data_IF_930888131820
#
_entry.id   IF_930888131820
#
_cell.length_a   1.000
_cell.length_b   1.000
_cell.length_c   1.000
_cell.angle_alpha   90.00
_cell.angle_beta   90.00
_cell.angle_gamma   90.00
#
_symmetry.space_group_name_H-M   'P 1'
#
loop_
_entity.id
_entity.type
_entity.pdbx_description
1 polymer ?
#
# COMPACT_ATOMS: atom_id res chain seq x y z
N UNK A 1 -95.00 64.21 -21.32
CA UNK A 1 -96.53 63.96 -20.21
C UNK A 1 -95.32 63.38 -18.91
N UNK A 2 -94.53 64.11 -17.85
CA UNK A 2 -95.64 64.69 -16.88
C UNK A 2 -96.04 63.91 -15.49
N UNK A 3 -95.83 64.03 -14.99
CA UNK A 3 -96.09 63.60 -12.90
C UNK A 3 -94.84 62.83 -12.53
N UNK A 4 -93.58 62.74 -11.58
CA UNK A 4 -93.41 63.53 -10.35
C UNK A 4 -94.36 62.85 -8.88
N UNK A 5 -93.95 63.02 -8.14
CA UNK A 5 -94.00 62.92 -6.50
C UNK A 5 -93.20 61.69 -6.15
N UNK A 6 -91.84 61.83 -5.34
CA UNK A 6 -92.52 62.46 -3.72
C UNK A 6 -92.33 61.29 -2.77
N UNK A 7 -92.08 60.41 -2.07
CA UNK A 7 -91.78 61.68 -0.92
C UNK A 7 -90.60 60.67 -0.02
N UNK A 8 -90.14 61.37 1.61
CA UNK A 8 -89.11 61.03 2.17
C UNK A 8 -89.38 60.03 3.34
N UNK A 9 -88.65 59.24 4.12
CA UNK A 9 -87.94 58.95 5.60
C UNK A 9 -86.66 58.80 5.78
N UNK A 10 -85.57 59.46 6.44
CA UNK A 10 -85.26 59.66 7.62
C UNK A 10 -84.37 58.34 8.14
N UNK A 11 -83.55 58.85 9.06
CA UNK A 11 -82.39 58.65 9.96
C UNK A 11 -81.10 57.25 9.72
N UNK A 12 -79.62 57.84 10.32
CA UNK A 12 -79.44 58.33 11.61
C UNK A 12 -77.87 58.12 11.13
N UNK A 13 -77.18 58.63 12.02
CA UNK A 13 -75.49 58.50 12.32
C UNK A 13 -75.16 57.85 12.98
N UNK A 14 -73.58 56.97 12.09
CA UNK A 14 -72.82 56.07 13.25
C UNK A 14 -71.34 56.16 12.94
N UNK A 15 -70.84 56.73 13.08
CA UNK A 15 -69.15 56.79 13.08
C UNK A 15 -68.32 54.56 13.69
N UNK A 16 -67.25 54.40 12.91
CA UNK A 16 -66.22 54.58 13.80
C UNK A 16 -66.29 52.65 13.98
N UNK A 17 -65.44 51.90 13.29
CA UNK A 17 -64.53 50.86 13.37
C UNK A 17 -63.27 50.74 13.03
N UNK A 18 -62.08 50.89 13.64
CA UNK A 18 -60.99 50.09 12.92
C UNK A 18 -60.53 49.36 14.38
N UNK A 19 -61.01 48.03 14.72
CA UNK A 19 -59.95 47.27 15.07
C UNK A 19 -60.35 45.81 14.53
N UNK A 20 -60.21 44.96 13.93
CA UNK A 20 -60.40 43.44 13.84
C UNK A 20 -58.98 43.30 12.83
N UNK A 21 -57.88 43.37 13.34
CA UNK A 21 -56.37 42.53 12.48
C UNK A 21 -55.41 42.39 13.56
N UNK A 22 -55.35 42.54 14.95
CA UNK A 22 -54.04 42.45 15.80
C UNK A 22 -54.19 41.21 16.84
N UNK A 23 -55.50 40.33 16.87
CA UNK A 23 -55.23 38.75 17.14
C UNK A 23 -54.84 38.29 16.76
N UNK A 24 -54.93 37.95 15.32
CA UNK A 24 -54.87 37.01 14.77
C UNK A 24 -52.90 36.69 14.58
N UNK A 25 -52.51 37.83 14.09
CA UNK A 25 -51.19 37.63 13.95
C UNK A 25 -50.17 37.70 15.37
N UNK A 26 -50.49 38.06 16.37
CA UNK A 26 -50.11 37.95 17.70
C UNK A 26 -50.03 36.65 17.95
N UNK A 27 -51.13 35.86 17.99
CA UNK A 27 -51.29 34.26 18.42
C UNK A 27 -50.49 33.50 17.38
N UNK A 28 -49.87 33.70 16.20
CA UNK A 28 -49.64 33.12 14.76
C UNK A 28 -48.06 33.02 15.23
N UNK A 29 -47.73 34.34 15.92
CA UNK A 29 -46.06 34.34 16.28
C UNK A 29 -46.03 33.79 17.99
N UNK A 30 -46.85 33.37 18.59
CA UNK A 30 -46.76 33.12 19.52
C UNK A 30 -46.83 31.35 19.36
N UNK A 31 -47.50 31.03 18.63
CA UNK A 31 -47.64 29.61 18.15
C UNK A 31 -45.98 29.23 17.88
N UNK A 32 -45.89 29.71 16.73
CA UNK A 32 -44.66 29.80 15.95
C UNK A 32 -43.17 29.71 16.97
N UNK A 33 -43.17 30.82 17.74
CA UNK A 33 -41.95 30.53 19.00
C UNK A 33 -42.27 29.54 20.02
N UNK A 34 -43.14 29.15 20.34
CA UNK A 34 -43.57 28.31 21.00
C UNK A 34 -43.19 26.71 20.28
N UNK A 35 -43.57 26.79 19.18
CA UNK A 35 -43.19 25.84 18.46
C UNK A 35 -41.44 25.65 18.28
N UNK A 36 -40.64 26.93 17.64
CA UNK A 36 -39.34 26.87 17.54
C UNK A 36 -38.79 26.79 18.75
N UNK A 37 -38.82 26.95 20.15
CA UNK A 37 -38.44 26.70 21.48
C UNK A 37 -38.86 24.96 21.60
N UNK A 38 -39.73 24.24 21.57
CA UNK A 38 -39.40 22.97 21.48
C UNK A 38 -38.85 22.14 20.45
N UNK A 39 -38.83 22.46 19.26
CA UNK A 39 -37.79 21.96 18.08
C UNK A 39 -36.25 22.34 18.82
N UNK A 40 -36.03 23.74 19.13
CA UNK A 40 -34.48 23.96 20.07
C UNK A 40 -34.34 22.84 21.16
N UNK A 41 -35.01 22.44 22.11
CA UNK A 41 -35.33 21.81 23.03
C UNK A 41 -35.23 20.20 22.84
N UNK A 42 -35.71 19.41 21.65
CA UNK A 42 -35.85 18.52 20.87
C UNK A 42 -34.19 18.37 20.12
N UNK A 43 -33.76 19.28 19.60
CA UNK A 43 -32.48 19.12 18.84
C UNK A 43 -31.17 19.40 20.23
N UNK A 44 -31.37 20.21 21.26
CA UNK A 44 -30.48 19.95 22.02
C UNK A 44 -30.37 18.47 22.65
N UNK A 45 -31.81 18.24 23.09
CA UNK A 45 -31.99 16.74 24.07
C UNK A 45 -31.43 15.56 22.51
N UNK A 46 -31.41 15.29 21.56
CA UNK A 46 -30.89 14.86 20.69
C UNK A 46 -29.27 14.84 20.70
N UNK A 47 -28.98 16.25 20.39
CA UNK A 47 -27.50 16.26 20.73
C UNK A 47 -26.67 15.60 21.90
N UNK A 48 -27.54 15.76 23.07
CA UNK A 48 -27.25 14.91 24.29
C UNK A 48 -27.08 13.24 24.55
N UNK A 49 -28.42 13.07 23.65
CA UNK A 49 -28.58 11.62 23.72
C UNK A 49 -26.92 10.68 22.45
N UNK A 50 -26.51 11.70 21.53
CA UNK A 50 -25.52 11.23 20.77
C UNK A 50 -24.42 11.59 21.20
N UNK A 51 -23.89 12.57 22.67
CA UNK A 51 -22.85 12.77 23.32
C UNK A 51 -23.05 10.98 24.08
N UNK A 52 -24.18 10.79 24.44
CA UNK A 52 -23.79 9.82 25.13
C UNK A 52 -23.70 8.48 24.86
N UNK A 53 -23.91 8.21 23.40
CA UNK A 53 -23.90 7.08 22.88
C UNK A 53 -22.39 7.23 22.17
N UNK A 54 -22.01 8.03 22.06
CA UNK A 54 -20.51 8.23 21.54
C UNK A 54 -19.41 8.19 22.67
N UNK A 55 -19.34 8.59 23.72
CA UNK A 55 -18.82 8.09 25.42
C UNK A 55 -18.89 6.37 25.75
N UNK A 56 -20.08 5.87 25.60
CA UNK A 56 -20.37 4.88 25.50
C UNK A 56 -19.56 3.93 24.44
N UNK A 57 -19.26 4.68 23.43
CA UNK A 57 -18.46 3.65 22.29
C UNK A 57 -17.05 4.29 22.11
N UNK A 58 -16.86 5.06 22.60
CA UNK A 58 -15.19 5.11 23.28
C UNK A 58 -14.46 4.70 24.09
N UNK A 59 -15.74 3.95 25.00
CA UNK A 59 -15.10 3.43 26.17
C UNK A 59 -15.14 1.96 26.12
N UNK A 60 -16.22 1.57 24.76
CA UNK A 60 -16.04 0.04 24.41
C UNK A 60 -14.67 0.04 23.40
N UNK A 61 -14.20 0.72 22.56
CA UNK A 61 -12.98 0.85 21.77
C UNK A 61 -12.17 0.35 23.16
N UNK A 62 -11.71 1.25 23.88
CA UNK A 62 -10.94 1.24 24.93
C UNK A 62 -10.67 -0.28 25.84
N UNK A 63 -11.99 -0.95 25.87
CA UNK A 63 -12.13 -2.28 26.19
C UNK A 63 -12.09 -3.30 25.67
N UNK A 64 -12.19 -2.93 23.96
CA UNK A 64 -11.84 -3.60 23.25
C UNK A 64 -10.09 -3.94 22.68
N UNK A 65 -9.10 -1.98 22.53
CA UNK A 65 -8.02 -2.18 22.70
C UNK A 65 -7.10 -3.09 23.97
N UNK A 66 -8.06 -2.78 24.81
CA UNK A 66 -7.16 -3.51 26.39
C UNK A 66 -7.54 -5.20 26.22
N UNK A 67 -8.32 -5.46 25.76
CA UNK A 67 -8.21 -6.95 25.37
C UNK A 67 -7.95 -7.42 24.33
N UNK A 68 -7.57 -6.74 23.18
CA UNK A 68 -6.94 -6.96 21.97
C UNK A 68 -4.87 -7.01 22.68
N UNK A 69 -4.40 -6.26 23.81
CA UNK A 69 -3.55 -5.91 24.17
C UNK A 69 -2.86 -7.27 25.25
N UNK A 70 -4.37 -7.76 25.83
CA UNK A 70 -4.09 -8.67 26.67
C UNK A 70 -3.74 -9.95 25.84
N UNK A 71 -4.77 -10.06 25.05
CA UNK A 71 -4.45 -11.27 24.01
C UNK A 71 -3.34 -11.39 23.15
N UNK A 72 -2.89 -10.71 22.99
CA UNK A 72 -1.49 -10.32 22.23
C UNK A 72 -0.39 -10.51 23.19
N UNK A 73 -0.18 -10.23 24.29
CA UNK A 73 0.55 -10.67 25.62
C UNK A 73 0.58 -12.08 25.89
N UNK A 74 -1.31 -12.84 25.86
CA UNK A 74 -1.36 -14.28 26.06
C UNK A 74 -1.01 -14.61 25.09
N UNK A 75 -0.80 -14.64 23.78
CA UNK A 75 -0.36 -15.33 22.95
C UNK A 75 1.50 -15.16 22.74
N UNK A 76 1.74 -13.89 22.93
CA UNK A 76 3.55 -13.82 23.49
C UNK A 76 4.10 -14.72 24.46
N UNK A 77 3.63 -16.03 24.03
CA UNK A 77 5.02 -16.83 24.88
C UNK A 77 6.17 -16.45 24.53
N UNK A 78 6.55 -15.97 24.87
CA UNK A 78 8.17 -15.71 24.82
C UNK A 78 9.10 -16.87 24.07
N UNK A 79 8.89 -18.07 24.49
CA UNK A 79 9.60 -18.93 23.84
C UNK A 79 9.23 -19.51 22.73
N UNK A 80 8.32 -18.68 21.87
CA UNK A 80 7.96 -19.44 19.97
C UNK A 80 8.17 -18.72 19.19
N UNK A 81 9.07 -17.32 19.70
CA UNK A 81 9.63 -16.15 18.60
C UNK A 81 10.75 -17.54 18.23
N UNK A 82 10.87 -18.29 17.42
CA UNK A 82 12.18 -18.56 17.01
C UNK A 82 12.59 -17.51 16.27
N UNK A 83 13.42 -17.03 16.77
CA UNK A 83 14.00 -15.38 15.82
C UNK A 83 14.82 -16.47 14.80
N UNK A 84 14.21 -15.95 13.83
CA UNK A 84 14.10 -16.03 12.20
C UNK A 84 15.53 -15.79 12.77
N UNK A 85 16.86 -16.92 12.45
CA UNK A 85 18.23 -16.58 12.15
C UNK A 85 18.50 -16.06 11.28
N UNK A 86 18.20 -14.49 11.23
CA UNK A 86 19.42 -13.52 10.36
C UNK A 86 20.50 -14.57 9.63
N UNK A 87 20.55 -14.39 8.33
CA UNK A 87 21.94 -14.74 7.94
C UNK A 87 23.06 -13.80 8.02
N UNK A 88 24.16 -14.32 8.53
CA UNK A 88 25.71 -12.94 8.24
C UNK A 88 26.09 -12.69 7.18
N UNK A 89 26.51 -11.46 6.92
CA UNK A 89 26.76 -11.14 5.49
C UNK A 89 28.05 -11.71 4.58
N UNK A 90 28.63 -13.09 5.94
CA UNK A 90 29.67 -13.80 4.90
C UNK A 90 28.98 -15.17 4.61
N UNK A 91 27.75 -15.44 4.79
CA UNK A 91 26.89 -16.39 4.64
C UNK A 91 25.92 -16.30 3.38
N UNK A 92 25.62 -15.15 3.11
CA UNK A 92 25.03 -14.25 2.39
C UNK A 92 25.46 -14.73 1.18
N UNK A 93 27.13 -14.27 1.34
CA UNK A 93 27.92 -14.37 0.40
C UNK A 93 28.13 -15.22 -0.75
N UNK A 94 27.91 -16.54 0.26
CA UNK A 94 27.95 -17.98 0.10
C UNK A 94 26.93 -18.67 -0.61
N UNK A 95 25.92 -18.02 0.27
CA UNK A 95 24.45 -18.79 -0.15
C UNK A 95 23.81 -19.00 -1.40
N UNK A 96 24.60 -18.01 -2.31
CA UNK A 96 24.07 -17.62 -3.72
C UNK A 96 24.89 -17.19 -4.78
N UNK A 97 25.63 -17.74 -5.93
CA UNK A 97 26.12 -17.10 -7.40
C UNK A 97 26.77 -15.91 -7.17
N UNK A 98 27.79 -15.74 -7.81
CA UNK A 98 28.11 -13.93 -7.90
C UNK A 98 27.54 -13.49 -9.34
N UNK A 99 26.77 -12.42 -9.32
CA UNK A 99 26.38 -12.14 -10.49
C UNK A 99 27.37 -10.45 -11.70
N UNK A 100 27.77 -11.82 -12.05
CA UNK A 100 29.07 -10.65 -12.97
C UNK A 100 28.49 -11.06 -14.92
N UNK A 101 27.62 -9.92 -15.25
CA UNK A 101 27.10 -9.94 -16.68
C UNK A 101 28.27 -10.35 -17.53
N UNK A 102 29.70 -10.17 -17.87
CA UNK A 102 30.52 -10.11 -18.74
C UNK A 102 31.16 -11.61 -18.21
N UNK A 103 30.89 -12.76 -17.56
CA UNK A 103 31.11 -13.31 -17.75
C UNK A 103 29.76 -14.45 -18.44
N UNK A 104 31.18 -15.60 -19.19
CA UNK A 104 29.95 -16.19 -20.20
C UNK A 104 29.04 -17.14 -19.81
N UNK A 105 29.69 -17.71 -18.20
CA UNK A 105 29.24 -18.91 -17.73
C UNK A 105 27.90 -18.55 -17.11
N UNK A 106 27.71 -17.27 -16.87
CA UNK A 106 27.66 -16.70 -15.70
C UNK A 106 25.81 -16.57 -16.03
N UNK A 107 24.57 -17.24 -14.84
CA UNK A 107 23.45 -16.80 -14.98
C UNK A 107 22.99 -15.93 -15.56
N UNK A 108 21.68 -15.81 -16.59
CA UNK A 108 20.93 -14.73 -16.57
C UNK A 108 20.83 -13.80 -15.75
N UNK A 109 20.00 -12.45 -15.51
CA UNK A 109 19.62 -12.00 -14.29
C UNK A 109 18.27 -12.50 -13.75
N UNK A 110 17.26 -12.77 -14.96
CA UNK A 110 16.26 -13.97 -14.61
C UNK A 110 16.30 -14.87 -13.61
N UNK A 111 17.57 -15.81 -14.47
CA UNK A 111 17.78 -17.18 -13.56
C UNK A 111 18.41 -16.95 -12.39
N UNK A 112 19.33 -15.59 -11.80
CA UNK A 112 19.73 -15.53 -11.13
C UNK A 112 18.97 -14.81 -9.52
N UNK A 113 18.19 -14.09 -10.16
CA UNK A 113 16.98 -13.58 -9.53
C UNK A 113 15.98 -14.86 -9.00
N UNK A 114 15.50 -15.57 -9.97
CA UNK A 114 15.43 -17.06 -9.46
C UNK A 114 16.20 -18.00 -8.26
N UNK A 115 17.40 -18.19 -8.65
CA UNK A 115 18.33 -19.10 -7.39
C UNK A 115 18.11 -17.92 -6.07
N UNK A 116 18.33 -16.82 -6.14
CA UNK A 116 18.07 -15.86 -4.76
C UNK A 116 16.51 -16.33 -4.41
N UNK A 117 15.73 -16.25 -4.87
CA UNK A 117 14.05 -16.88 -4.65
C UNK A 117 14.30 -18.26 -3.95
N UNK A 118 14.77 -18.95 -4.70
CA UNK A 118 14.82 -20.54 -4.16
C UNK A 118 15.44 -20.57 -2.84
N UNK A 119 16.74 -19.79 -2.65
CA UNK A 119 18.05 -19.83 -1.48
C UNK A 119 17.01 -19.33 -0.42
N UNK A 120 16.30 -17.92 -0.47
CA UNK A 120 15.30 -17.62 -0.23
C UNK A 120 14.01 -18.04 0.66
N UNK A 121 13.39 -18.69 0.09
CA UNK A 121 12.85 -19.88 0.42
C UNK A 121 12.90 -21.05 1.00
N UNK A 122 14.40 -21.59 0.97
CA UNK A 122 14.74 -22.28 1.67
C UNK A 122 15.08 -21.88 3.25
N UNK A 123 15.74 -20.86 3.31
CA UNK A 123 16.05 -20.31 4.61
C UNK A 123 15.10 -19.26 5.03
N UNK A 124 14.08 -18.95 4.81
CA UNK A 124 12.50 -18.21 5.11
C UNK A 124 13.18 -16.47 5.16
N UNK A 125 13.99 -16.13 4.14
CA UNK A 125 14.03 -14.83 4.01
C UNK A 125 13.10 -13.79 3.81
N UNK A 126 13.58 -12.81 4.56
CA UNK A 126 12.97 -11.55 4.07
C UNK A 126 13.15 -10.44 2.86
N UNK A 127 12.45 -9.63 2.23
CA UNK A 127 12.79 -9.29 1.20
C UNK A 127 13.67 -8.48 1.42
N UNK A 128 14.15 -7.61 2.75
CA UNK A 128 15.52 -7.10 3.14
C UNK A 128 16.86 -7.75 3.17
N UNK A 129 16.74 -9.23 3.80
CA UNK A 129 17.87 -10.17 3.42
C UNK A 129 17.85 -10.68 1.97
N UNK A 130 16.47 -11.06 0.90
CA UNK A 130 17.09 -10.87 -0.24
C UNK A 130 18.28 -9.54 -0.75
N UNK A 131 17.28 -8.59 -0.69
CA UNK A 131 18.17 -7.07 -1.15
C UNK A 131 19.80 -7.04 -0.85
N UNK A 132 19.91 -7.31 0.61
CA UNK A 132 21.11 -7.92 1.15
C UNK A 132 21.67 -8.93 0.65
N UNK A 133 21.10 -9.83 0.02
CA UNK A 133 22.21 -10.82 -0.76
C UNK A 133 22.28 -10.81 -1.77
N UNK A 134 21.70 -10.30 -2.66
CA UNK A 134 21.46 -9.87 -4.00
C UNK A 134 22.87 -8.53 -4.04
N UNK A 135 22.35 -7.01 -3.13
CA UNK A 135 23.68 -6.20 -2.84
C UNK A 135 25.40 -6.96 -3.21
N UNK A 136 25.36 -7.75 -2.20
CA UNK A 136 26.50 -8.29 -1.66
C UNK A 136 27.47 -9.23 -2.75
N UNK A 137 26.52 -9.92 -3.62
CA UNK A 137 26.72 -10.85 -4.93
C UNK A 137 26.82 -10.09 -6.66
N UNK A 138 26.69 -8.77 -6.19
CA UNK A 138 26.93 -8.52 -7.56
C UNK A 138 28.54 -7.92 -7.81
N UNK A 139 28.99 -8.00 -9.21
CA UNK A 139 30.18 -7.78 -9.00
C UNK A 139 30.40 -7.68 -11.22
N UNK A 140 31.58 -6.93 -11.17
CA UNK A 140 31.98 -6.09 -12.43
C UNK A 140 30.86 -4.88 -12.80
N UNK A 141 30.30 -4.79 -13.77
CA UNK A 141 29.33 -3.93 -14.46
C UNK A 141 28.40 -3.98 -13.82
N UNK A 142 27.09 -5.22 -13.24
CA UNK A 142 26.19 -5.10 -12.36
C UNK A 142 26.66 -4.38 -11.52
N UNK A 143 27.94 -4.28 -10.14
CA UNK A 143 28.22 -3.45 -9.24
C UNK A 143 28.19 -1.91 -9.54
N UNK A 144 28.47 -1.85 -10.56
CA UNK A 144 28.65 -0.17 -11.32
C UNK A 144 27.04 0.45 -11.80
N UNK A 145 26.29 -1.19 -11.94
CA UNK A 145 24.99 -0.28 -12.19
C UNK A 145 23.98 -0.19 -11.57
N UNK A 146 24.37 -0.56 -9.86
CA UNK A 146 23.43 -0.79 -8.79
C UNK A 146 24.15 0.50 -7.94
N UNK A 147 25.49 0.91 -8.18
CA UNK A 147 26.21 2.55 -7.42
C UNK A 147 25.32 3.15 -8.00
N UNK A 148 24.97 3.68 -9.06
CA UNK A 148 24.34 4.32 -9.66
C UNK A 148 22.00 4.57 -9.08
N UNK A 149 21.64 3.81 -9.07
CA UNK A 149 20.42 3.05 -9.34
C UNK A 149 20.20 2.99 -7.37
N UNK A 150 21.19 2.83 -6.50
CA UNK A 150 20.48 2.46 -4.95
C UNK A 150 19.71 3.26 -4.44
N UNK A 151 20.20 4.82 -4.80
CA UNK A 151 18.95 5.64 -4.17
C UNK A 151 17.42 5.22 -4.53
N UNK A 152 16.88 4.76 -5.56
CA UNK A 152 16.05 4.48 -6.01
C UNK A 152 14.75 3.06 -5.99
N UNK A 153 16.08 2.64 -5.90
CA UNK A 153 15.88 0.91 -5.82
C UNK A 153 16.23 0.15 -4.23
N UNK A 154 15.03 0.57 -3.91
CA UNK A 154 15.23 0.01 -1.74
C UNK A 154 14.42 -1.14 -1.61
N UNK A 155 13.63 -2.13 -2.37
CA UNK A 155 12.32 -2.84 -2.49
C UNK A 155 13.02 -3.89 -3.29
N UNK A 156 13.27 -5.04 -2.92
CA UNK A 156 13.51 -6.39 -3.62
C UNK A 156 12.82 -6.39 -5.08
N UNK A 157 10.94 -5.98 -5.01
CA UNK A 157 10.50 -6.21 -6.43
C UNK A 157 10.70 -4.94 -7.45
N UNK A 158 11.61 -4.27 -6.72
CA UNK A 158 11.65 -2.83 -7.34
C UNK A 158 13.76 -3.16 -8.10
N UNK A 159 14.09 -3.73 -7.16
CA UNK A 159 15.31 -3.93 -8.04
C UNK A 159 15.31 -5.44 -8.76
N UNK A 160 14.44 -6.14 -8.62
CA UNK A 160 14.77 -8.01 -9.42
C UNK A 160 14.19 -7.18 -10.78
N UNK A 161 12.87 -6.11 -10.90
CA UNK A 161 12.78 -5.96 -12.09
C UNK A 161 13.39 -4.76 -13.00
N UNK A 162 14.21 -3.85 -12.08
CA UNK A 162 15.41 -3.34 -12.70
C UNK A 162 16.34 -3.63 -13.17
N UNK A 163 16.95 -4.65 -12.74
CA UNK A 163 18.18 -6.01 -13.07
C UNK A 163 17.69 -6.43 -14.05
N UNK A 164 16.45 -7.21 -14.52
CA UNK A 164 16.28 -8.08 -15.19
C UNK A 164 16.62 -7.16 -16.90
N UNK A 165 15.62 -5.63 -16.32
CA UNK A 165 15.52 -4.62 -17.65
C UNK A 165 17.30 -4.24 -18.04
N UNK A 166 17.61 -3.94 -17.37
CA UNK A 166 19.21 -3.64 -17.08
C UNK A 166 20.20 -4.52 -17.77
N UNK A 167 20.17 -5.88 -17.23
CA UNK A 167 20.61 -7.47 -18.23
C UNK A 167 19.51 -7.93 -18.81
N UNK A 168 18.99 -7.81 -19.68
CA UNK A 168 18.25 -9.01 -20.52
C UNK A 168 18.72 -10.03 -20.74
N UNK A 169 18.22 -11.38 -20.34
CA UNK A 169 18.65 -12.56 -20.75
C UNK A 169 19.50 -13.23 -21.45
N UNK A 170 19.24 -12.89 -23.21
CA UNK A 170 18.86 -12.96 -24.49
C UNK A 170 20.71 -13.35 -25.22
N UNK A 171 20.96 -14.05 -24.96
CA UNK A 171 22.87 -14.86 -25.29
C UNK A 171 22.16 -15.40 -26.51
N UNK A 172 22.86 -14.87 -28.07
CA UNK A 172 22.52 -16.02 -28.84
C UNK A 172 23.34 -17.37 -29.19
N UNK A 173 22.64 -18.21 -29.20
CA UNK A 173 23.79 -19.17 -29.25
C UNK A 173 25.20 -19.26 -29.95
N UNK A 174 24.87 -18.38 -31.16
CA UNK A 174 26.55 -17.73 -31.99
C UNK A 174 27.22 -17.40 -30.62
N UNK A 175 26.54 -16.30 -29.59
CA UNK A 175 27.74 -16.01 -28.87
C UNK A 175 28.64 -17.50 -28.26
N UNK A 176 27.56 -18.18 -27.43
CA UNK A 176 28.38 -19.48 -26.78
C UNK A 176 29.15 -20.21 -27.90
N UNK A 177 28.85 -20.75 -28.55
CA UNK A 177 30.03 -20.81 -29.79
C UNK A 177 31.22 -20.32 -29.74
N UNK A 178 30.92 -19.16 -29.88
CA UNK A 178 32.33 -18.11 -30.28
C UNK A 178 33.25 -18.21 -28.78
N UNK A 179 32.66 -18.26 -27.58
CA UNK A 179 33.09 -18.41 -26.21
C UNK A 179 33.80 -19.66 -26.29
N UNK A 180 33.07 -21.07 -26.97
CA UNK A 180 33.25 -21.79 -26.54
C UNK A 180 34.75 -22.56 -27.54
N UNK A 181 34.49 -21.45 -28.57
CA UNK A 181 35.66 -21.59 -29.84
C UNK A 181 37.03 -21.22 -28.95
N UNK A 182 36.61 -19.63 -28.27
CA UNK A 182 37.93 -18.50 -27.81
C UNK A 182 38.38 -19.42 -26.47
N UNK A 183 37.97 -20.24 -25.79
CA UNK A 183 38.06 -20.58 -24.79
C UNK A 183 39.30 -21.91 -25.07
N UNK A 184 40.31 -21.55 -23.71
CA UNK A 184 41.53 -22.32 -23.70
C UNK A 184 42.02 -22.86 -21.98
N UNK A 185 42.39 -24.36 -22.32
CA UNK A 185 42.83 -24.40 -21.08
C UNK A 185 43.75 -23.80 -20.68
N UNK A 186 43.99 -22.78 -18.92
CA UNK A 186 44.74 -22.64 -18.40
C UNK A 186 45.86 -23.30 -18.02
N UNK A 187 47.15 -22.37 -17.84
CA UNK A 187 47.90 -23.90 -17.14
C UNK A 187 47.74 -24.25 -15.85
N UNK A 188 47.21 -23.30 -14.97
CA UNK A 188 46.84 -23.84 -13.69
C UNK A 188 45.54 -24.23 -13.61
N UNK A 189 45.08 -24.47 -14.59
CA UNK A 189 43.04 -25.27 -14.47
C UNK A 189 43.77 -26.63 -14.73
N UNK A 190 42.98 -27.65 -14.04
CA UNK A 190 42.76 -29.18 -14.39
C UNK A 190 41.92 -29.13 -16.12
N UNK A 191 42.23 -30.45 -15.80
CA UNK A 191 42.04 -31.15 -17.52
C UNK A 191 40.19 -30.96 -16.96
N UNK A 192 39.90 -31.38 -16.08
CA UNK A 192 38.35 -31.37 -15.63
C UNK A 192 37.69 -30.04 -15.39
N UNK A 193 38.10 -29.17 -14.52
CA UNK A 193 37.46 -27.66 -14.93
C UNK A 193 37.24 -26.96 -16.18
N UNK A 194 38.29 -27.19 -17.15
CA UNK A 194 38.59 -27.00 -18.37
C UNK A 194 37.07 -27.45 -19.27
N UNK A 195 37.27 -28.67 -19.45
CA UNK A 195 35.96 -29.80 -19.51
C UNK A 195 34.75 -29.17 -19.11
N UNK A 196 34.71 -29.33 -17.63
CA UNK A 196 32.78 -28.27 -17.29
C UNK A 196 32.73 -27.33 -17.71
N UNK A 197 33.62 -26.24 -17.52
CA UNK A 197 33.97 -24.97 -18.30
C UNK A 197 33.18 -24.98 -19.58
N UNK A 198 33.51 -25.92 -20.35
CA UNK A 198 32.79 -25.85 -22.00
C UNK A 198 31.65 -26.56 -22.08
N UNK A 199 31.07 -27.52 -20.95
CA UNK A 199 29.88 -28.24 -20.96
C UNK A 199 29.36 -27.07 -20.41
N UNK A 200 29.76 -26.23 -19.58
CA UNK A 200 28.65 -24.77 -19.12
C UNK A 200 28.24 -24.11 -20.22
N UNK A 201 29.23 -23.76 -21.09
CA UNK A 201 29.39 -22.74 -22.23
C UNK A 201 28.06 -23.77 -23.30
N UNK A 202 28.11 -24.98 -23.52
CA UNK A 202 27.48 -25.72 -24.80
C UNK A 202 26.22 -25.69 -24.03
N UNK A 203 25.59 -26.34 -22.56
CA UNK A 203 24.43 -25.92 -21.94
C UNK A 203 24.01 -24.89 -22.28
N UNK A 204 24.45 -23.29 -22.01
CA UNK A 204 24.26 -22.11 -22.39
C UNK A 204 23.71 -22.09 -23.84
N UNK A 205 24.46 -22.49 -24.72
CA UNK A 205 24.13 -22.27 -26.53
C UNK A 205 22.79 -23.86 -26.50
N UNK A 206 22.54 -24.46 -25.94
CA UNK A 206 21.15 -25.41 -26.29
C UNK A 206 21.50 -26.67 -26.74
N UNK A 207 23.14 -26.69 -26.65
CA UNK A 207 23.58 -28.24 -27.29
C UNK A 207 23.52 -29.27 -25.70
N UNK A 208 22.78 -29.90 -25.58
CA UNK A 208 22.16 -31.13 -24.43
C UNK A 208 23.25 -32.50 -25.44
#
# INVERSE_FOLDING_TARGET
MSTSEEYVSEGDHGDGNKNISSSSERNDKFVTLRKKHRMSRQAEQDVLALRAELDEKVAEIERLQQRLTIATRATASPQDRIAVRRPDFRELRELVSRFNPKEATCLSAQEWIQEIESTAAHYDWDDATKLNCARLNLEGSSKLWWAGVQNEVNTWALFSQKLVRAYPSARDPIYYHNQMTKRQKMRDETVEEYVYSQVALGKRAGLS
#
